data_IF_494718490964
#
_entry.id   IF_494718490964
#
_cell.length_a   1.000
_cell.length_b   1.000
_cell.length_c   1.000
_cell.angle_alpha   90.00
_cell.angle_beta   90.00
_cell.angle_gamma   90.00
#
_symmetry.space_group_name_H-M   'P 1'
#
loop_
_entity.id
_entity.type
_entity.pdbx_description
1 polymer ?
#
# COMPACT_ATOMS: atom_id res chain seq x y z
N UNK A 1 29.70 -13.95 7.15
CA UNK A 1 29.07 -12.71 7.41
C UNK A 1 27.62 -13.71 7.02
N UNK A 2 26.61 -13.60 8.02
CA UNK A 2 25.28 -14.23 8.06
C UNK A 2 23.85 -13.43 6.89
N UNK A 3 23.37 -14.19 6.66
CA UNK A 3 22.15 -13.53 5.63
C UNK A 3 21.54 -12.61 6.33
N UNK A 4 21.25 -12.29 7.48
CA UNK A 4 20.65 -11.08 8.00
C UNK A 4 21.64 -10.27 7.93
N UNK A 5 22.90 -10.00 8.15
CA UNK A 5 23.99 -9.10 8.01
C UNK A 5 24.32 -8.82 6.68
N UNK A 6 24.05 -9.36 5.44
CA UNK A 6 23.83 -9.08 4.10
C UNK A 6 22.81 -8.12 4.05
N UNK A 7 21.38 -8.73 4.25
CA UNK A 7 19.85 -8.10 4.01
C UNK A 7 20.38 -6.32 4.55
N UNK A 8 20.62 -6.18 5.80
CA UNK A 8 21.23 -5.19 6.22
C UNK A 8 21.96 -4.25 5.43
N UNK A 9 23.21 -4.55 5.37
CA UNK A 9 23.91 -4.13 4.26
C UNK A 9 23.87 -3.19 3.02
N UNK A 10 22.72 -4.48 1.76
CA UNK A 10 21.77 -4.35 1.03
C UNK A 10 21.03 -2.89 0.97
N UNK A 11 20.52 -2.45 2.34
CA UNK A 11 19.69 -1.78 3.11
C UNK A 11 20.05 -0.42 3.21
N UNK A 12 20.65 -0.79 3.66
CA UNK A 12 21.77 0.63 3.89
C UNK A 12 22.89 1.47 2.63
N UNK A 13 22.93 0.50 2.01
CA UNK A 13 23.62 1.27 1.00
C UNK A 13 22.17 1.48 -0.56
N UNK A 14 21.39 0.77 -0.40
CA UNK A 14 19.76 1.30 -1.01
C UNK A 14 19.25 2.76 -0.08
N UNK A 15 19.61 2.65 1.35
CA UNK A 15 19.09 3.81 1.51
C UNK A 15 19.99 4.93 1.26
N UNK A 16 21.23 4.80 1.00
CA UNK A 16 22.62 5.94 0.30
C UNK A 16 22.36 6.40 -0.84
N UNK A 17 21.54 5.68 -1.31
CA UNK A 17 21.22 5.52 -3.08
C UNK A 17 22.17 5.02 -3.58
N UNK A 18 22.87 3.78 -3.52
CA UNK A 18 23.22 3.10 -4.69
C UNK A 18 22.48 1.63 -5.43
N UNK A 19 22.26 2.65 -6.55
CA UNK A 19 21.52 2.05 -7.77
C UNK A 19 21.58 0.48 -7.33
N UNK A 20 22.72 -0.06 -7.85
CA UNK A 20 22.44 -1.59 -7.91
C UNK A 20 22.31 -1.95 -6.43
N UNK A 21 22.54 -1.73 -5.01
CA UNK A 21 21.94 -2.12 -3.73
C UNK A 21 20.39 -2.85 -4.15
N UNK A 22 19.55 -1.05 -4.30
CA UNK A 22 18.27 -0.71 -4.71
C UNK A 22 17.92 -1.89 -6.05
N UNK A 23 18.31 -2.21 -6.88
CA UNK A 23 18.00 -2.85 -7.79
C UNK A 23 17.77 -4.51 -7.69
N UNK A 24 18.38 -5.03 -7.02
CA UNK A 24 18.36 -6.18 -5.84
C UNK A 24 16.86 -6.20 -5.22
N UNK A 25 16.61 -4.95 -4.50
CA UNK A 25 15.61 -5.35 -3.87
C UNK A 25 14.32 -5.04 -5.25
N UNK A 26 14.36 -4.63 -5.83
CA UNK A 26 13.28 -4.15 -6.78
C UNK A 26 13.14 -5.78 -7.50
N UNK A 27 14.56 -6.07 -8.18
CA UNK A 27 14.15 -7.77 -8.40
C UNK A 27 13.62 -8.68 -7.72
N UNK A 28 13.50 -8.53 -6.48
CA UNK A 28 13.27 -9.58 -5.80
C UNK A 28 11.63 -8.83 -5.45
N UNK A 29 11.16 -8.15 -5.49
CA UNK A 29 9.95 -7.75 -4.98
C UNK A 29 9.18 -7.34 -5.98
N UNK A 30 9.80 -6.46 -7.44
CA UNK A 30 8.67 -5.61 -7.87
C UNK A 30 7.48 -6.76 -8.01
N UNK A 31 7.73 -7.74 -8.82
CA UNK A 31 6.46 -8.62 -9.22
C UNK A 31 5.54 -8.73 -8.23
N UNK A 32 5.73 -9.24 -7.15
CA UNK A 32 4.85 -9.00 -5.52
C UNK A 32 4.03 -8.00 -5.83
N UNK A 33 5.24 -6.82 -5.47
CA UNK A 33 4.45 -5.56 -5.41
C UNK A 33 3.25 -5.39 -6.64
N UNK A 34 3.66 -5.10 -8.14
CA UNK A 34 2.90 -5.61 -9.35
C UNK A 34 1.30 -6.12 -9.00
N UNK A 35 1.28 -7.49 -8.18
CA UNK A 35 0.44 -8.47 -8.25
C UNK A 35 -0.66 -7.70 -7.27
N UNK A 36 -0.01 -6.63 -6.31
CA UNK A 36 -0.27 -6.70 -5.50
C UNK A 36 -0.91 -5.61 -5.52
N UNK A 37 -0.45 -4.49 -6.22
CA UNK A 37 -1.16 -3.25 -6.89
C UNK A 37 -1.89 -3.47 -7.98
N UNK A 38 -2.44 -4.35 -8.87
CA UNK A 38 -3.55 -4.69 -9.34
C UNK A 38 -4.44 -5.48 -9.13
N UNK A 39 -4.61 -5.96 -8.08
CA UNK A 39 -5.44 -6.90 -6.87
C UNK A 39 -6.31 -5.66 -6.73
N UNK A 40 -5.62 -4.62 -6.19
CA UNK A 40 -6.30 -2.96 -5.88
C UNK A 40 -6.82 -2.57 -6.95
N UNK A 41 -6.23 -2.18 -8.27
CA UNK A 41 -6.09 -1.42 -9.42
C UNK A 41 -7.77 -2.20 -10.31
N UNK A 42 -7.55 -3.11 -10.27
CA UNK A 42 -8.25 -4.04 -11.24
C UNK A 42 -7.83 -3.32 -12.92
N UNK A 43 -6.27 -3.04 -12.69
CA UNK A 43 -6.11 -2.73 -14.32
C UNK A 43 -4.44 -2.32 -14.04
N UNK A 44 -3.90 -3.29 -15.14
CA UNK A 44 -2.50 -3.37 -15.36
C UNK A 44 -1.84 -1.85 -15.48
N UNK A 45 -2.28 -1.24 -16.65
CA UNK A 45 -1.37 -0.07 -16.55
C UNK A 45 -1.53 0.83 -14.97
N UNK A 46 -2.47 0.96 -14.33
CA UNK A 46 -2.75 1.83 -13.01
C UNK A 46 -1.97 1.08 -11.94
N UNK A 47 -1.92 -0.44 -12.19
CA UNK A 47 -1.11 -1.43 -11.23
C UNK A 47 0.79 -0.61 -11.91
N UNK A 48 1.11 -0.51 -13.00
CA UNK A 48 2.36 -0.23 -13.28
C UNK A 48 2.60 1.01 -12.64
N UNK A 49 1.82 2.45 -12.99
CA UNK A 49 1.83 3.81 -12.47
C UNK A 49 2.40 3.37 -10.88
N UNK A 50 1.30 2.66 -10.28
CA UNK A 50 0.93 2.34 -8.53
C UNK A 50 2.24 1.97 -8.35
N UNK A 51 2.81 1.12 -8.69
CA UNK A 51 4.48 0.64 -8.46
C UNK A 51 5.38 1.26 -8.73
N UNK A 52 5.79 2.40 -9.77
CA UNK A 52 6.22 3.31 -10.11
C UNK A 52 6.58 4.20 -8.51
N UNK A 53 5.36 4.97 -8.25
CA UNK A 53 4.76 5.77 -7.22
C UNK A 53 5.76 5.13 -5.94
N UNK A 54 5.43 3.43 -5.57
CA UNK A 54 5.62 2.80 -4.56
C UNK A 54 7.02 2.41 -4.67
N UNK A 55 7.67 2.19 -5.06
CA UNK A 55 9.63 2.26 -5.18
C UNK A 55 9.95 3.82 -5.01
N UNK A 56 9.37 4.91 -5.72
CA UNK A 56 9.82 6.27 -4.94
C UNK A 56 9.70 6.09 -3.66
N UNK A 57 8.53 6.22 -3.00
CA UNK A 57 7.85 6.07 -1.31
C UNK A 57 8.82 5.52 -0.29
N UNK A 58 9.12 4.34 -1.46
CA UNK A 58 10.37 2.76 -0.67
C UNK A 58 11.13 3.45 -0.57
N UNK A 59 11.86 4.09 -1.40
CA UNK A 59 13.44 4.90 -1.16
C UNK A 59 13.13 5.71 -0.40
N UNK A 60 12.84 6.28 -0.21
CA UNK A 60 12.41 7.93 0.64
C UNK A 60 12.52 7.39 2.21
N UNK A 61 11.60 6.19 2.54
CA UNK A 61 11.08 5.44 3.76
C UNK A 61 12.20 4.19 4.09
N UNK A 62 12.97 3.79 3.19
CA UNK A 62 13.84 2.42 3.52
C UNK A 62 15.37 3.04 4.73
N UNK A 63 15.58 4.34 4.39
CA UNK A 63 16.46 4.61 5.88
C UNK A 63 15.84 5.03 7.61
N UNK A 64 14.52 4.86 7.44
CA UNK A 64 13.88 4.84 8.67
C UNK A 64 13.65 3.54 9.03
N UNK A 65 13.67 2.54 8.26
CA UNK A 65 12.91 1.30 8.25
C UNK A 65 13.79 0.50 9.76
N UNK A 66 13.49 0.44 10.68
CA UNK A 66 14.06 -0.18 12.39
C UNK A 66 14.20 -1.93 12.37
N UNK A 67 13.56 -2.34 11.53
CA UNK A 67 13.43 -3.39 11.00
C UNK A 67 13.22 -4.35 9.42
N UNK A 68 14.53 -4.85 9.33
CA UNK A 68 15.15 -5.18 8.16
C UNK A 68 13.88 -6.34 7.72
N UNK A 69 13.25 -7.29 8.67
CA UNK A 69 12.51 -8.38 8.24
C UNK A 69 10.97 -7.91 7.77
N UNK A 70 10.60 -7.18 7.92
CA UNK A 70 9.52 -6.12 7.94
C UNK A 70 9.69 -6.21 6.42
N UNK A 71 10.65 -5.68 5.85
CA UNK A 71 10.63 -5.11 4.21
C UNK A 71 9.55 -5.57 3.32
N UNK A 72 9.28 -7.07 3.30
CA UNK A 72 8.64 -7.50 2.70
C UNK A 72 7.46 -6.87 2.60
N UNK A 73 6.43 -7.43 3.76
CA UNK A 73 4.37 -6.37 4.39
C UNK A 73 4.79 -5.23 4.08
N UNK A 74 5.69 -4.37 4.24
CA UNK A 74 6.09 -2.86 3.98
C UNK A 74 5.94 -2.53 2.76
N UNK A 75 6.30 -3.31 1.99
CA UNK A 75 6.79 -2.77 0.36
C UNK A 75 5.26 -3.23 -0.21
N UNK A 76 4.94 -4.19 0.14
CA UNK A 76 3.42 -4.67 -0.29
C UNK A 76 2.54 -3.68 -0.07
N UNK A 77 2.32 -3.05 1.41
CA UNK A 77 1.90 -2.50 2.05
C UNK A 77 1.47 -0.70 1.45
N UNK A 78 3.08 -0.77 0.61
CA UNK A 78 3.45 0.72 0.19
C UNK A 78 2.95 0.51 -1.36
N UNK A 79 2.48 -0.75 -2.01
CA UNK A 79 2.28 -1.01 -3.43
C UNK A 79 0.64 -0.60 -3.33
N UNK A 80 0.41 -1.50 -2.33
CA UNK A 80 -1.59 -1.43 -2.07
C UNK A 80 -2.22 0.05 -1.63
N UNK A 81 -1.37 1.26 -0.91
CA UNK A 81 -1.95 2.16 -1.17
C UNK A 81 -1.41 2.93 -1.95
N UNK A 82 -0.41 3.10 -2.69
CA UNK A 82 -0.18 3.40 -3.86
C UNK A 82 -1.49 3.28 -5.27
N UNK A 83 -1.46 2.26 -5.15
CA UNK A 83 -2.78 1.80 -6.23
C UNK A 83 -4.29 1.91 -5.93
N UNK A 84 -4.58 1.73 -4.65
CA UNK A 84 -5.78 2.42 -4.13
C UNK A 84 -5.78 4.26 -4.41
N UNK A 85 -4.85 5.13 -4.21
CA UNK A 85 -4.76 6.31 -4.81
C UNK A 85 -4.52 6.85 -6.14
N UNK A 86 -3.99 5.81 -6.88
CA UNK A 86 -3.85 5.48 -8.34
C UNK A 86 -5.32 5.45 -8.42
N UNK A 87 -5.81 4.29 -8.52
CA UNK A 87 -7.44 3.94 -8.45
C UNK A 87 -8.39 5.33 -8.49
N UNK A 88 -8.17 5.80 -7.47
CA UNK A 88 -9.20 7.32 -6.97
C UNK A 88 -8.96 8.62 -7.96
N UNK A 89 -7.48 8.65 -8.40
CA UNK A 89 -7.08 9.59 -9.19
C UNK A 89 -7.82 8.93 -10.54
N UNK A 90 -7.87 7.58 -11.18
CA UNK A 90 -8.64 7.63 -12.64
C UNK A 90 -9.45 8.07 -12.33
N UNK A 91 -10.55 7.28 -11.21
CA UNK A 91 -12.14 7.41 -11.43
C UNK A 91 -12.35 8.75 -11.16
N UNK A 92 -11.97 10.12 -10.60
CA UNK A 92 -12.01 11.32 -10.72
C UNK A 92 -11.64 11.93 -12.44
N UNK A 93 -10.77 11.28 -12.25
CA UNK A 93 -10.81 11.89 -14.07
C UNK A 93 -11.41 11.65 -15.24
N UNK A 94 -12.10 10.58 -14.80
CA UNK A 94 -13.52 9.76 -15.28
C UNK A 94 -14.73 10.24 -14.95
N UNK A 95 -15.34 10.72 -13.96
CA UNK A 95 -16.34 11.53 -13.74
C UNK A 95 -16.24 13.29 -14.33
N UNK A 96 -14.94 14.21 -14.35
CA UNK A 96 -15.08 15.07 -14.77
C UNK A 96 -14.95 14.99 -16.37
N UNK A 97 -14.54 13.68 -16.91
CA UNK A 97 -14.62 13.39 -18.69
C UNK A 97 -16.42 13.53 -18.55
N UNK A 98 -17.10 12.71 -18.16
CA UNK A 98 -18.20 12.52 -18.16
C UNK A 98 -19.25 13.99 -18.42
N UNK A 99 -18.22 15.02 -18.07
CA UNK A 99 -19.30 15.97 -18.53
C UNK A 99 -18.79 16.47 -20.18
N UNK A 100 -18.11 15.95 -20.71
CA UNK A 100 -17.43 15.41 -22.15
C UNK A 100 -17.45 14.63 -22.53
N UNK A 101 -18.52 13.65 -23.16
CA UNK A 101 -18.19 12.96 -24.22
C UNK A 101 -17.76 11.31 -23.80
N UNK A 102 -18.87 10.87 -23.39
CA UNK A 102 -18.00 9.15 -23.39
C UNK A 102 -17.85 8.19 -24.12
N UNK A 103 -16.43 7.60 -23.62
CA UNK A 103 -16.03 6.37 -24.37
C UNK A 103 -16.04 5.90 -22.82
N UNK A 104 -16.18 4.84 -22.66
CA UNK A 104 -15.65 3.65 -21.50
C UNK A 104 -14.29 3.29 -21.81
N UNK A 105 -13.54 3.61 -21.24
CA UNK A 105 -12.31 2.52 -21.34
C UNK A 105 -12.56 1.10 -21.36
N UNK A 106 -12.28 0.33 -22.77
CA UNK A 106 -12.20 -0.72 -22.61
C UNK A 106 -11.07 -1.58 -21.75
N UNK A 107 -10.95 -1.98 -20.61
CA UNK A 107 -9.95 -2.37 -19.73
C UNK A 107 -9.27 -3.47 -20.80
N UNK A 108 -7.85 -3.33 -21.18
CA UNK A 108 -7.43 -4.20 -22.23
C UNK A 108 -7.19 -5.64 -21.55
N UNK A 109 -8.01 -5.72 -20.47
CA UNK A 109 -7.63 -7.04 -20.01
C UNK A 109 -8.63 -7.88 -21.00
N UNK A 110 -9.91 -7.31 -21.86
CA UNK A 110 -10.82 -7.99 -22.47
C UNK A 110 -10.01 -8.71 -23.87
N UNK A 111 -8.59 -8.37 -24.26
CA UNK A 111 -8.30 -8.19 -25.68
C UNK A 111 -7.43 -9.28 -25.92
N UNK A 112 -7.12 -10.39 -24.45
CA UNK A 112 -6.62 -11.05 -24.78
C UNK A 112 -7.42 -12.66 -24.80
N UNK A 113 -6.87 -13.33 -25.83
CA UNK A 113 -8.43 -14.59 -26.17
C UNK A 113 -8.27 -16.02 -25.43
N UNK A 114 -7.34 -15.86 -24.50
CA UNK A 114 -6.70 -16.73 -23.51
C UNK A 114 -7.52 -15.92 -21.65
N UNK A 115 -8.92 -15.77 -21.89
CA UNK A 115 -9.68 -15.50 -20.28
C UNK A 115 -9.83 -16.63 -19.84
N UNK A 116 -8.87 -16.81 -19.30
CA UNK A 116 -9.83 -18.54 -18.35
C UNK A 116 -10.72 -17.99 -17.16
N UNK A 117 -11.75 -19.06 -17.35
CA UNK A 117 -13.09 -18.61 -17.02
C UNK A 117 -12.96 -18.72 -15.57
N UNK A 118 -11.99 -19.27 -14.67
CA UNK A 118 -11.77 -18.60 -13.31
C UNK A 118 -10.64 -17.19 -13.23
N UNK A 119 -10.43 -16.27 -14.35
CA UNK A 119 -9.45 -14.93 -14.30
C UNK A 119 -11.07 -14.24 -14.16
N UNK A 120 -11.86 -14.80 -15.14
CA UNK A 120 -13.28 -14.07 -14.99
C UNK A 120 -14.18 -13.97 -13.94
N UNK A 121 -14.10 -15.06 -13.24
CA UNK A 121 -14.95 -15.60 -12.18
C UNK A 121 -14.18 -14.86 -10.42
N UNK A 122 -12.60 -14.35 -10.78
CA UNK A 122 -11.85 -13.72 -9.96
C UNK A 122 -12.65 -12.28 -9.86
N UNK A 123 -12.01 -11.47 -11.21
CA UNK A 123 -12.24 -10.70 -11.59
C UNK A 123 -13.84 -10.13 -11.03
N UNK A 124 -15.17 -11.06 -11.59
CA UNK A 124 -17.03 -10.88 -11.08
C UNK A 124 -16.52 -10.80 -9.61
N UNK A 125 -16.07 -11.33 -8.95
CA UNK A 125 -15.94 -11.50 -7.39
C UNK A 125 -15.32 -10.48 -6.33
N UNK A 126 -14.55 -9.76 -6.87
CA UNK A 126 -13.11 -8.72 -6.70
C UNK A 126 -14.42 -7.51 -7.14
N UNK A 127 -14.86 -7.36 -8.31
CA UNK A 127 -15.73 -6.12 -8.75
C UNK A 127 -16.61 -5.24 -7.43
N UNK A 128 -17.67 -6.33 -6.61
CA UNK A 128 -18.32 -5.11 -5.75
C UNK A 128 -17.33 -4.66 -4.56
N UNK A 129 -15.74 -4.68 -4.27
CA UNK A 129 -15.51 -4.62 -3.03
C UNK A 129 -14.62 -3.36 -3.70
N UNK A 130 -14.91 -2.10 -2.47
CA UNK A 130 -14.32 -0.93 -2.31
C UNK A 130 -12.38 -1.34 -2.73
N UNK A 131 -11.78 0.15 -3.04
CA UNK A 131 -10.36 -0.24 -3.37
C UNK A 131 -9.84 -0.46 -1.57
N UNK A 132 -10.37 -0.24 -0.52
CA UNK A 132 -9.62 -0.61 0.50
C UNK A 132 -9.30 -2.03 1.20
N UNK A 133 -11.00 -2.43 0.87
CA UNK A 133 -11.34 -3.98 1.09
C UNK A 133 -10.46 -5.17 0.06
N UNK A 134 -9.94 -4.36 -1.50
CA UNK A 134 -9.05 -5.06 -2.25
C UNK A 134 -7.53 -4.56 -1.72
N UNK A 135 -7.51 -3.67 -1.19
CA UNK A 135 -6.47 -3.77 -0.75
C UNK A 135 -5.86 -4.61 0.52
N UNK A 136 -6.93 -5.26 1.38
CA UNK A 136 -6.79 -6.32 2.10
C UNK A 136 -7.06 -7.81 1.37
N UNK A 137 -7.39 -7.80 0.75
CA UNK A 137 -7.24 -8.83 -0.43
C UNK A 137 -5.46 -9.64 -0.56
N UNK A 138 -5.68 -7.97 -1.66
CA UNK A 138 -4.37 -8.29 -2.00
C UNK A 138 -2.87 -8.48 -1.24
N UNK A 139 -2.98 -7.63 0.58
CA UNK A 139 -2.36 -8.36 0.91
C UNK A 139 -2.50 -9.60 2.12
N UNK A 140 -3.36 -10.06 2.09
CA UNK A 140 -3.56 -11.28 2.64
C UNK A 140 -3.06 -12.60 1.70
N UNK A 141 -3.95 -12.26 0.78
CA UNK A 141 -3.74 -13.51 -0.62
C UNK A 141 -2.67 -13.36 -1.55
N UNK A 142 -2.43 -12.46 -1.97
CA UNK A 142 -1.04 -12.11 -3.21
C UNK A 142 -0.06 -11.89 -1.77
N UNK A 143 0.28 -11.34 -0.93
CA UNK A 143 1.14 -10.83 0.10
C UNK A 143 1.42 -12.52 1.22
N UNK A 144 0.46 -12.48 1.52
CA UNK A 144 0.52 -13.94 2.56
C UNK A 144 0.10 -13.06 3.88
N UNK A 145 0.53 -12.27 3.87
CA UNK A 145 0.42 -11.33 5.30
C UNK A 145 -0.88 -12.28 5.95
N UNK A 146 -0.72 -12.18 7.42
CA UNK A 146 -1.70 -12.40 8.75
C UNK A 146 -2.62 -11.26 8.74
N UNK A 147 -3.79 -10.92 9.53
CA UNK A 147 -4.13 -10.26 10.37
C UNK A 147 -3.22 -9.29 10.74
N UNK A 148 -2.89 -9.40 11.80
CA UNK A 148 -2.22 -8.56 12.74
C UNK A 148 -0.88 -8.01 11.80
N UNK A 149 0.08 -8.54 11.09
CA UNK A 149 0.57 -7.65 10.17
C UNK A 149 0.19 -6.69 9.18
N UNK A 150 -1.38 -7.04 8.59
CA UNK A 150 -1.89 -6.00 7.71
C UNK A 150 -2.32 -5.23 8.34
N UNK A 151 -2.68 -5.61 10.10
CA UNK A 151 -3.34 -4.03 10.66
C UNK A 151 -2.18 -3.32 11.20
N UNK A 152 -1.38 -3.69 11.45
CA UNK A 152 -0.16 -2.75 11.57
C UNK A 152 0.54 -1.81 10.42
N UNK A 153 0.74 -2.51 9.33
CA UNK A 153 0.73 -1.82 8.02
C UNK A 153 -0.02 -0.94 7.50
N UNK A 154 -1.71 -1.36 7.49
CA UNK A 154 -2.78 -0.14 7.32
C UNK A 154 -3.26 0.70 8.43
N UNK A 155 -2.42 0.40 10.05
CA UNK A 155 -2.71 1.41 11.04
C UNK A 155 -4.06 1.29 11.79
N UNK A 156 -4.41 -0.28 11.61
CA UNK A 156 -5.76 -0.60 12.36
C UNK A 156 -5.58 -1.82 13.18
N UNK A 157 -6.36 -2.29 13.92
CA UNK A 157 -6.25 -3.41 14.76
C UNK A 157 -6.60 -4.32 14.03
N UNK A 158 -5.92 -5.88 14.13
CA UNK A 158 -5.60 -6.91 13.53
C UNK A 158 -6.90 -7.77 13.45
N UNK A 159 -8.16 -7.50 14.67
CA UNK A 159 -9.05 -7.77 14.90
C UNK A 159 -10.07 -7.58 13.82
N UNK A 160 -10.08 -6.06 13.26
CA UNK A 160 -10.95 -5.30 12.84
C UNK A 160 -10.63 -5.91 11.11
N UNK A 161 -8.84 -6.29 10.78
CA UNK A 161 -8.67 -6.63 9.41
C UNK A 161 -9.28 -7.91 9.26
N UNK A 162 -9.63 -9.06 10.27
CA UNK A 162 -9.70 -10.31 10.52
C UNK A 162 -11.80 -10.07 10.50
N UNK A 163 -11.96 -9.15 10.63
CA UNK A 163 -14.23 -9.58 10.86
C UNK A 163 -13.59 -8.94 8.93
N UNK A 164 -13.12 -8.01 8.59
CA UNK A 164 -13.07 -7.47 7.28
C UNK A 164 -13.19 -8.91 6.21
N UNK A 165 -11.95 -9.46 6.80
CA UNK A 165 -11.31 -10.50 5.61
C UNK A 165 -12.85 -11.80 5.64
N UNK A 166 -12.92 -11.65 6.74
CA UNK A 166 -14.78 -13.34 6.98
C UNK A 166 -15.42 -12.49 6.05
N UNK A 167 -16.11 -10.69 6.32
CA UNK A 167 -16.73 -10.79 5.50
C UNK A 167 -16.59 -10.57 4.17
N UNK A 168 -15.24 -10.35 3.66
CA UNK A 168 -14.98 -10.55 1.78
C UNK A 168 -14.84 -11.97 1.81
N UNK A 169 -14.85 -12.93 2.64
CA UNK A 169 -14.86 -14.52 2.00
C UNK A 169 -16.12 -14.64 2.01
N UNK A 170 -17.08 -14.43 3.05
CA UNK A 170 -18.48 -14.64 2.87
C UNK A 170 -19.30 -14.04 1.55
N UNK A 171 -18.98 -12.71 0.95
CA UNK A 171 -19.15 -12.39 -0.37
C UNK A 171 -18.52 -12.88 -1.28
N UNK A 172 -17.66 -13.26 -1.57
CA UNK A 172 -16.46 -14.15 -2.28
C UNK A 172 -17.49 -15.52 -2.28
N UNK A 173 -17.57 -16.45 -1.34
CA UNK A 173 -18.19 -17.91 -1.44
C UNK A 173 -19.68 -17.94 -2.19
N UNK A 174 -20.39 -16.51 -2.29
CA UNK A 174 -21.97 -16.42 -2.19
C UNK A 174 -22.00 -16.79 -4.16
N UNK A 175 -20.39 -15.48 -4.76
CA UNK A 175 -20.30 -15.81 -5.68
C UNK A 175 -19.72 -16.65 -6.85
N UNK A 176 -19.00 -17.33 -6.28
CA UNK A 176 -17.76 -18.46 -6.53
C UNK A 176 -18.44 -20.15 -6.73
N UNK A 177 -19.54 -20.43 -5.90
CA UNK A 177 -20.55 -21.32 -6.02
C UNK A 177 -19.83 -23.03 -5.65
N UNK A 178 -19.14 -22.36 -4.65
CA UNK A 178 -18.21 -23.71 -3.71
C UNK A 178 -19.42 -24.47 -2.70
N UNK A 179 -19.43 -25.73 -3.25
CA UNK A 179 -19.79 -26.66 -2.66
C UNK A 179 -19.46 -26.53 -0.98
N UNK A 180 -20.72 -26.58 -0.37
CA UNK A 180 -20.45 -26.76 1.32
C UNK A 180 -19.96 -27.72 2.35
N UNK A 181 -19.22 -28.63 0.83
CA UNK A 181 -18.35 -29.68 2.00
C UNK A 181 -17.31 -29.44 2.52
N UNK A 182 -16.58 -28.18 2.08
CA UNK A 182 -14.87 -28.16 2.25
C UNK A 182 -14.68 -27.80 3.33
N UNK A 183 -13.44 -28.06 4.11
CA UNK A 183 -13.17 -27.25 5.10
C UNK A 183 -12.55 -25.65 4.70
N UNK A 184 -12.63 -24.71 5.62
CA UNK A 184 -12.16 -23.88 5.46
C UNK A 184 -10.99 -23.27 4.83
N UNK A 185 -10.07 -24.38 5.31
CA UNK A 185 -8.38 -24.06 4.79
C UNK A 185 -8.18 -24.48 3.29
N UNK A 186 -9.18 -25.15 3.21
CA UNK A 186 -9.49 -25.83 1.36
C UNK A 186 -9.67 -24.44 1.01
N UNK A 187 -10.76 -24.01 1.20
CA UNK A 187 -10.97 -22.40 0.23
C UNK A 187 -10.05 -21.13 0.65
N UNK A 188 -9.44 -21.43 1.85
CA UNK A 188 -8.81 -20.46 1.58
C UNK A 188 -7.10 -20.62 0.53
N UNK A 189 -7.04 -21.58 0.41
CA UNK A 189 -5.61 -22.06 -0.39
C UNK A 189 -6.56 -22.23 -1.97
N UNK A 190 -7.48 -22.52 -2.24
CA UNK A 190 -8.15 -22.34 -4.18
C UNK A 190 -7.71 -20.72 -4.13
N UNK A 191 -8.72 -19.95 -3.09
CA UNK A 191 -9.08 -18.19 -3.02
C UNK A 191 -7.54 -18.10 -3.44
N UNK A 192 -6.18 -18.49 -2.63
CA UNK A 192 -4.82 -17.68 -2.80
C UNK A 192 -4.51 -18.14 -4.13
N UNK A 193 -4.71 -19.20 -4.49
CA UNK A 193 -4.25 -19.89 -6.02
C UNK A 193 -5.10 -19.20 -6.74
N UNK A 194 -6.31 -18.91 -6.78
CA UNK A 194 -6.83 -18.07 -8.22
C UNK A 194 -6.67 -16.78 -8.05
N UNK A 195 -6.99 -15.87 -7.15
CA UNK A 195 -6.40 -14.19 -6.54
C UNK A 195 -4.59 -14.04 -7.14
N UNK A 196 -3.54 -15.29 -6.77
CA UNK A 196 -2.29 -14.85 -7.19
C UNK A 196 -2.07 -15.26 -9.21
N UNK A 197 -3.17 -16.28 -9.52
CA UNK A 197 -3.01 -16.34 -10.57
C UNK A 197 -3.83 -15.38 -11.66
N UNK A 198 -4.76 -14.48 -10.81
CA UNK A 198 -5.47 -13.21 -11.66
C UNK A 198 -4.81 -11.85 -11.47
N UNK A 199 -4.02 -11.91 -10.40
CA UNK A 199 -2.73 -11.31 -10.30
C UNK A 199 -1.39 -11.50 -11.10
N UNK A 200 -1.16 -12.56 -11.94
CA UNK A 200 -0.15 -12.85 -12.52
C UNK A 200 -0.15 -11.46 -14.13
N UNK A 201 -1.50 -11.10 -14.09
CA UNK A 201 -1.53 -10.40 -15.67
C UNK A 201 -0.72 -9.55 -15.47
N UNK A 202 -0.24 -8.73 -14.21
CA UNK A 202 0.00 -7.56 -13.97
C UNK A 202 1.83 -7.84 -14.12
N UNK A 203 2.30 -9.35 -14.04
CA UNK A 203 3.60 -9.07 -14.10
C UNK A 203 3.98 -9.17 -15.41
N UNK A 204 4.91 -7.62 -15.45
CA UNK A 204 5.89 -7.77 -16.72
C UNK A 204 7.11 -7.61 -17.15
N UNK A 205 7.66 -7.67 -17.85
CA UNK A 205 9.27 -7.65 -17.78
C UNK A 205 9.50 -6.35 -17.45
N UNK A 206 10.43 -5.74 -16.49
CA UNK A 206 11.00 -4.35 -16.40
C UNK A 206 12.44 -4.47 -17.06
N UNK A 207 13.33 -3.14 -17.14
CA UNK A 207 14.39 -2.96 -17.04
C UNK A 207 14.46 -2.31 -15.02
N UNK A 208 15.31 -3.40 -14.62
CA UNK A 208 15.47 -3.16 -13.16
C UNK A 208 16.28 -2.39 -13.11
N UNK A 209 17.22 -1.96 -13.73
CA UNK A 209 18.34 -0.98 -13.36
C UNK A 209 17.33 0.25 -13.90
N UNK A 210 17.09 0.50 -14.77
CA UNK A 210 16.02 2.13 -14.93
C UNK A 210 14.93 2.56 -14.10
N UNK A 211 14.36 0.92 -13.78
CA UNK A 211 13.55 1.46 -12.26
C UNK A 211 14.16 1.82 -11.48
N UNK A 212 15.40 1.33 -11.01
CA UNK A 212 16.15 1.81 -9.76
C UNK A 212 16.57 3.39 -9.75
N UNK A 213 17.25 4.10 -11.25
CA UNK A 213 17.62 4.87 -11.31
C UNK A 213 16.50 5.97 -10.86
N UNK A 214 15.36 5.73 -11.86
CA UNK A 214 14.11 6.07 -11.92
C UNK A 214 13.32 6.72 -10.86
N UNK A 215 13.56 5.63 -9.51
CA UNK A 215 13.02 5.72 -7.78
C UNK A 215 14.18 6.43 -7.51
N UNK A 216 15.36 6.35 -8.11
CA UNK A 216 16.28 7.19 -6.84
C UNK A 216 15.70 8.79 -7.29
N UNK A 217 15.90 8.89 -8.80
CA UNK A 217 15.61 10.53 -9.14
C UNK A 217 14.20 10.73 -8.25
N UNK A 218 13.12 10.39 -9.17
CA UNK A 218 11.81 10.81 -7.93
C UNK A 218 11.79 10.71 -6.60
N UNK A 219 12.64 10.15 -5.92
CA UNK A 219 12.53 10.19 -4.40
C UNK A 219 13.35 11.20 -3.75
N UNK A 220 14.18 12.04 -4.85
CA UNK A 220 15.01 13.41 -4.21
C UNK A 220 14.35 14.38 -4.91
N UNK A 221 12.88 14.33 -5.43
CA UNK A 221 11.71 15.29 -5.62
C UNK A 221 10.77 15.37 -4.21
N UNK A 222 11.32 16.15 -3.69
CA UNK A 222 9.68 16.54 -2.59
C UNK A 222 8.59 16.19 -3.27
N UNK A 223 7.58 15.26 -3.00
CA UNK A 223 6.23 14.95 -3.74
C UNK A 223 5.61 16.27 -3.42
N UNK A 224 5.11 16.36 -4.53
CA UNK A 224 4.31 18.28 -5.01
C UNK A 224 3.03 17.39 -4.04
N UNK A 225 2.87 18.57 -3.07
CA UNK A 225 1.65 18.27 -1.96
C UNK A 225 2.31 17.79 -1.10
N UNK A 226 3.10 17.54 -0.87
CA UNK A 226 3.54 16.73 0.83
C UNK A 226 3.36 18.17 1.28
N UNK A 227 4.15 19.03 1.16
CA UNK A 227 4.13 20.19 2.40
C UNK A 227 2.56 20.65 2.20
N UNK A 228 1.08 20.20 1.03
CA UNK A 228 -0.03 20.78 0.99
C UNK A 228 -0.71 20.19 2.05
N UNK A 229 -0.49 18.61 1.97
CA UNK A 229 -1.41 17.69 2.80
C UNK A 229 -0.39 17.44 4.49
N UNK A 230 0.89 17.83 4.55
CA UNK A 230 1.40 18.19 5.77
C UNK A 230 0.67 19.44 6.57
N UNK A 231 0.21 20.44 5.31
CA UNK A 231 -0.24 21.70 6.30
C UNK A 231 -1.59 21.43 6.36
N UNK A 232 -2.22 20.53 5.70
CA UNK A 232 -3.71 20.03 6.03
C UNK A 232 -3.77 19.11 6.85
N UNK A 233 -3.28 18.16 7.57
CA UNK A 233 -2.98 17.25 8.52
C UNK A 233 -2.56 18.13 9.38
N UNK A 234 -1.48 18.58 9.71
CA UNK A 234 -1.32 19.79 10.46
C UNK A 234 -2.24 20.77 11.18
N UNK A 235 -2.64 21.39 9.81
CA UNK A 235 -4.08 22.10 10.09
C UNK A 235 -5.21 21.66 10.98
N UNK A 236 -5.11 20.28 10.87
CA UNK A 236 -6.31 19.56 11.16
C UNK A 236 -5.52 19.01 12.99
N UNK A 237 -4.50 18.88 13.13
CA UNK A 237 -4.15 18.45 14.23
C UNK A 237 -3.92 19.98 15.21
N UNK A 238 -3.55 21.42 14.80
CA UNK A 238 -3.33 22.43 15.02
C UNK A 238 -4.82 23.20 15.65
N UNK A 239 -5.95 22.58 14.98
CA UNK A 239 -7.40 22.81 15.31
C UNK A 239 -7.85 22.04 16.23
N UNK A 240 -7.70 20.79 16.02
CA UNK A 240 -7.83 19.92 17.40
C UNK A 240 -7.33 19.67 18.65
N UNK A 241 -5.62 21.06 18.88
CA UNK A 241 -5.16 21.24 19.64
C UNK A 241 -5.47 23.08 20.20
N UNK A 242 -6.63 23.33 19.78
CA UNK A 242 -7.11 25.01 20.26
C UNK A 242 -7.30 24.88 21.51
N UNK A 243 -7.68 24.08 22.31
CA UNK A 243 -8.02 23.48 23.62
C UNK A 243 -7.10 23.92 24.64
N UNK A 244 -6.11 23.29 24.45
CA UNK A 244 -4.70 22.81 24.40
C UNK A 244 -4.07 24.48 24.76
N UNK A 245 -3.74 24.71 23.50
CA UNK A 245 -3.51 26.42 23.39
C UNK A 245 -3.84 27.35 23.95
N UNK A 246 -5.25 27.39 24.44
CA UNK A 246 -6.15 28.23 25.21
C UNK A 246 -5.87 28.18 26.49
N UNK A 247 -5.10 27.17 26.98
CA UNK A 247 -4.65 26.66 28.55
C UNK A 247 -3.22 27.37 28.54
N UNK A 248 -2.59 27.08 27.58
CA UNK A 248 -0.98 27.46 27.51
C UNK A 248 -0.27 29.11 27.14
N UNK A 249 -1.50 29.97 26.95
CA UNK A 249 -1.18 31.41 26.63
C UNK A 249 -0.54 32.08 27.79
N UNK A 250 -1.08 31.48 28.73
CA UNK A 250 0.30 31.93 30.01
C UNK A 250 1.06 32.01 30.32
N UNK A 251 1.96 30.92 29.43
CA UNK A 251 3.36 30.46 29.86
C UNK A 251 4.19 31.47 29.32
N UNK A 252 5.87 30.99 29.87
CA UNK A 252 6.49 32.22 30.01
C UNK A 252 7.30 31.57 28.54
N UNK A 253 8.04 32.54 27.15
CA UNK A 253 8.50 31.81 26.34
C UNK A 253 9.35 31.21 25.93
N UNK A 254 10.35 30.71 27.22
CA UNK A 254 11.19 29.67 27.12
C UNK A 254 10.48 28.12 27.91
N UNK A 255 9.54 28.39 28.37
CA UNK A 255 8.51 26.99 28.76
C UNK A 255 8.16 26.68 27.29
N UNK A 256 7.61 27.47 26.22
CA UNK A 256 6.99 27.67 24.86
C UNK A 256 8.41 26.57 23.64
N UNK A 257 9.46 26.85 23.92
CA UNK A 257 10.64 26.39 23.48
C UNK A 257 10.74 24.88 23.87
N UNK A 258 10.67 25.03 25.17
CA UNK A 258 10.69 23.17 25.59
C UNK A 258 9.15 22.18 25.06
N UNK A 259 7.81 23.21 25.08
CA UNK A 259 6.54 22.34 24.58
C UNK A 259 6.75 22.63 23.25
N UNK A 260 7.69 23.47 22.30
CA UNK A 260 7.40 23.26 21.11
C UNK A 260 8.26 21.75 20.45
N UNK A 261 9.78 21.72 21.65
CA UNK A 261 10.44 21.05 21.30
C UNK A 261 9.70 19.34 21.61
N UNK A 262 8.86 19.28 22.41
CA UNK A 262 7.99 18.12 22.68
C UNK A 262 6.77 18.08 21.62
N UNK A 263 5.88 19.05 20.92
CA UNK A 263 5.21 18.87 19.87
C UNK A 263 5.70 18.32 19.01
N UNK A 264 7.32 18.57 18.46
CA UNK A 264 7.85 18.00 17.46
C UNK A 264 8.38 16.89 17.80
N UNK A 265 8.88 15.83 18.92
CA UNK A 265 8.58 15.19 19.31
C UNK A 265 7.56 14.19 19.45
N UNK A 266 6.87 14.48 19.78
CA UNK A 266 5.51 14.01 19.73
C UNK A 266 4.57 13.48 18.19
N UNK A 267 4.91 14.73 17.63
CA UNK A 267 4.93 14.44 16.24
C UNK A 267 5.63 13.65 15.64
N UNK A 268 6.73 13.88 15.78
CA UNK A 268 7.67 12.69 15.06
C UNK A 268 7.65 11.31 15.59
N UNK A 269 6.96 10.99 16.74
CA UNK A 269 7.01 9.86 17.62
C UNK A 269 5.37 8.90 16.96
N UNK A 270 4.43 10.02 17.03
CA UNK A 270 3.23 9.66 16.57
C UNK A 270 3.03 9.27 14.95
N UNK A 271 4.23 10.39 13.76
CA UNK A 271 4.77 9.87 12.79
C UNK A 271 5.49 8.79 12.91
N UNK A 272 6.48 8.57 13.72
CA UNK A 272 7.40 7.14 13.40
C UNK A 272 6.58 5.84 14.14
N UNK A 273 5.41 5.99 15.49
CA UNK A 273 4.94 4.95 16.09
C UNK A 273 3.09 5.32 15.96
N UNK A 274 2.75 5.74 14.54
CA UNK A 274 1.61 5.27 13.96
C UNK A 274 1.29 3.64 13.79
N UNK A 275 1.94 3.13 14.62
CA UNK A 275 1.55 1.62 15.33
C UNK A 275 1.54 1.91 16.94
N UNK A 276 0.53 1.91 17.43
CA UNK A 276 -0.22 1.82 18.74
C UNK A 276 -0.65 2.89 19.54
N UNK A 277 -2.12 3.46 19.00
CA UNK A 277 -3.03 3.95 19.93
C UNK A 277 -2.97 3.02 21.47
N UNK A 278 -3.32 4.21 22.36
CA UNK A 278 -4.21 3.06 23.43
C UNK A 278 -5.76 3.96 23.41
N UNK A 279 -7.04 3.52 23.41
CA UNK A 279 -7.00 2.43 24.76
C UNK A 279 -7.70 3.03 25.79
N UNK A 280 -8.79 3.65 26.04
CA UNK A 280 -9.64 4.70 26.91
C UNK A 280 -11.15 4.05 26.20
#
# INVERSE_FOLDING_TARGET
>A
MTADQTLRDVLTQAAEGDAAAFARIIERYHDDMARVAFVVSDDVEVAQVAVRSAWATARRGLGSMGNPERLPAWLMAIAAKQAKDATRGRDRRKDDAVVGESGAPVTRASLAPAYRTEQREVETALAPLDAHDRMIVGLRYVAGLGPDDIGVELGMPGSAVQARIARILAQLLKDLHGEPTETIDHYERALTQLVRSYADLAVVPIDVAAVAEAAIEAAAVPEPGLAEQLRADLGVVWEQLGPVRERLRHLNPLDWLLLAGVVVIVAAVVFAGGRSGPGG
#
